data_IF_934855456545
#
_entry.id   IF_934855456545
#
_cell.length_a   1.000
_cell.length_b   1.000
_cell.length_c   1.000
_cell.angle_alpha   90.00
_cell.angle_beta   90.00
_cell.angle_gamma   90.00
#
_symmetry.space_group_name_H-M   'P 1'
#
loop_
_entity.id
_entity.type
_entity.pdbx_description
1 polymer ?
#
# COMPACT_ATOMS: atom_id res chain seq x y z
N UNK A 1 -25.64 -4.38 21.90
CA UNK A 1 -25.59 -5.28 22.60
C UNK A 1 -26.64 -6.41 22.21
N UNK A 2 -26.09 -7.21 21.40
CA UNK A 2 -26.79 -8.43 20.92
C UNK A 2 -25.62 -9.54 20.08
N UNK A 3 -25.49 -10.58 21.03
CA UNK A 3 -24.47 -11.47 20.58
C UNK A 3 -25.03 -12.47 20.37
N UNK A 4 -25.05 -13.20 19.33
CA UNK A 4 -25.75 -14.33 18.65
C UNK A 4 -24.86 -15.60 18.47
N UNK A 5 -25.30 -16.40 19.52
CA UNK A 5 -24.22 -17.46 19.63
C UNK A 5 -24.11 -18.91 18.70
N UNK A 6 -22.93 -18.85 18.93
CA UNK A 6 -22.11 -20.32 17.77
C UNK A 6 -23.04 -21.25 17.68
N UNK A 7 -23.38 -22.22 16.44
CA UNK A 7 -23.87 -23.38 16.31
C UNK A 7 -22.58 -24.25 15.76
N UNK A 8 -22.02 -24.90 16.61
CA UNK A 8 -20.82 -26.31 16.14
C UNK A 8 -21.48 -26.76 15.76
N UNK A 9 -21.50 -26.88 14.16
CA UNK A 9 -21.62 -27.83 13.53
C UNK A 9 -20.41 -28.92 13.00
N UNK A 10 -20.14 -29.65 13.61
CA UNK A 10 -19.21 -30.61 13.26
C UNK A 10 -19.04 -31.38 11.63
N UNK A 11 -17.76 -31.03 10.89
CA UNK A 11 -17.14 -31.77 10.46
C UNK A 11 -18.01 -32.08 9.07
N UNK A 12 -17.46 -31.83 7.50
CA UNK A 12 -16.86 -33.33 6.63
C UNK A 12 -15.55 -32.53 5.62
N UNK A 13 -14.05 -32.73 5.89
CA UNK A 13 -12.82 -32.36 5.30
C UNK A 13 -13.47 -33.14 3.67
N UNK A 14 -13.48 -32.71 2.58
CA UNK A 14 -14.01 -33.67 1.53
C UNK A 14 -11.98 -33.74 0.97
N UNK A 15 -12.36 -34.65 0.05
CA UNK A 15 -10.55 -35.17 -0.51
C UNK A 15 -10.00 -34.14 -1.15
N UNK A 16 -8.65 -34.50 -0.34
CA UNK A 16 -7.40 -33.55 -1.15
C UNK A 16 -7.32 -33.70 -3.00
N UNK A 17 -8.13 -32.67 -3.81
CA UNK A 17 -7.31 -32.35 -4.65
C UNK A 17 -5.92 -32.12 -5.10
N UNK A 18 -5.37 -32.53 -5.51
CA UNK A 18 -3.68 -31.61 -5.94
C UNK A 18 -4.46 -30.60 -6.39
N UNK A 19 -4.60 -28.82 -5.55
CA UNK A 19 -4.62 -27.85 -6.71
C UNK A 19 -3.36 -27.31 -6.20
N UNK A 20 -2.88 -27.28 -7.25
CA UNK A 20 -1.91 -26.30 -7.39
C UNK A 20 -1.98 -24.46 -7.44
N UNK A 21 -2.12 -24.04 -5.74
CA UNK A 21 -2.83 -23.01 -5.07
C UNK A 21 -1.12 -22.28 -5.46
N UNK A 22 -1.23 -20.99 -6.33
CA UNK A 22 -0.16 -20.12 -6.24
C UNK A 22 0.59 -19.65 -5.27
N UNK A 23 1.45 -19.34 -5.22
CA UNK A 23 1.78 -18.22 -3.81
C UNK A 23 0.99 -17.31 -3.73
N UNK A 24 0.69 -16.79 -4.33
CA UNK A 24 -1.00 -15.49 -4.79
C UNK A 24 -2.05 -15.89 -3.47
N UNK A 25 -2.53 -16.85 -4.42
CA UNK A 25 -3.89 -17.12 -3.39
C UNK A 25 -3.59 -17.67 -1.70
N UNK A 26 -2.40 -17.94 -1.35
CA UNK A 26 -2.22 -18.77 -0.13
C UNK A 26 -2.27 -17.15 0.52
N UNK A 27 -1.25 -16.10 -0.04
CA UNK A 27 -1.69 -14.69 0.82
C UNK A 27 -2.71 -14.13 0.60
N UNK A 28 -3.61 -14.22 -0.12
CA UNK A 28 -5.09 -14.07 0.08
C UNK A 28 -5.95 -14.44 1.18
N UNK A 29 -5.76 -15.69 0.91
CA UNK A 29 -6.21 -16.61 2.38
C UNK A 29 -5.67 -16.45 4.07
N UNK A 30 -4.83 -15.16 3.88
CA UNK A 30 -4.16 -15.01 5.37
C UNK A 30 -4.88 -14.10 5.44
N UNK A 31 -5.56 -12.89 4.97
CA UNK A 31 -6.21 -11.76 4.99
C UNK A 31 -8.09 -12.33 5.68
N UNK A 32 -7.86 -12.18 7.15
CA UNK A 32 -9.10 -12.47 7.62
C UNK A 32 -10.40 -11.76 7.22
N UNK A 33 -11.14 -12.38 6.30
CA UNK A 33 -12.93 -11.36 5.88
C UNK A 33 -13.71 -11.38 7.24
N UNK A 34 -13.14 -10.70 8.03
CA UNK A 34 -14.30 -10.57 8.88
C UNK A 34 -15.09 -9.66 8.16
N UNK A 35 -16.80 -9.29 9.38
CA UNK A 35 -17.61 -9.06 8.67
C UNK A 35 -17.36 -7.26 8.92
N UNK A 36 -16.81 -7.05 9.51
CA UNK A 36 -15.92 -5.86 9.73
C UNK A 36 -15.01 -5.26 8.74
N UNK A 37 -14.75 -4.76 8.42
CA UNK A 37 -13.88 -4.45 7.65
C UNK A 37 -13.45 -3.02 8.27
N UNK A 38 -12.32 -2.90 9.05
CA UNK A 38 -12.12 -1.40 9.00
C UNK A 38 -11.13 -0.70 8.30
N UNK A 39 -11.20 0.49 7.93
CA UNK A 39 -10.72 1.50 6.84
C UNK A 39 -9.15 1.82 7.77
N UNK A 40 -7.93 1.24 7.90
CA UNK A 40 -6.83 1.55 8.73
C UNK A 40 -6.34 3.45 8.58
N UNK A 41 -7.10 3.92 7.14
CA UNK A 41 -6.48 5.04 7.13
C UNK A 41 -7.65 6.12 8.09
N UNK A 42 -8.38 5.52 8.42
CA UNK A 42 -9.67 6.05 9.51
C UNK A 42 -9.46 6.06 10.80
N UNK A 43 -7.60 5.52 11.37
CA UNK A 43 -7.42 5.20 12.52
C UNK A 43 -6.47 6.90 13.09
N UNK A 44 -6.83 7.34 13.83
CA UNK A 44 -6.51 8.50 14.78
C UNK A 44 -4.84 8.54 14.88
N UNK A 45 -3.88 7.07 14.56
CA UNK A 45 -2.79 7.31 14.96
C UNK A 45 -2.36 7.13 13.37
N UNK A 46 -2.53 6.87 12.48
CA UNK A 46 -2.45 6.89 11.27
C UNK A 46 -2.78 8.18 10.15
N UNK A 47 -1.77 8.66 10.08
CA UNK A 47 -1.25 9.67 9.08
C UNK A 47 -1.83 9.35 7.78
N UNK A 48 -2.17 10.73 7.26
CA UNK A 48 -3.21 10.97 6.02
C UNK A 48 -1.96 10.60 4.75
N UNK A 49 -2.09 9.65 3.72
CA UNK A 49 -1.30 9.40 3.38
C UNK A 49 -1.91 9.74 1.48
N UNK A 50 -1.35 9.89 0.99
CA UNK A 50 -1.68 10.01 -0.79
C UNK A 50 -0.87 9.85 -1.87
N UNK A 51 -0.90 9.47 -2.69
CA UNK A 51 -0.54 9.30 -3.83
C UNK A 51 0.00 10.50 -5.09
N UNK A 52 1.61 10.61 -5.06
CA UNK A 52 2.00 11.73 -5.69
C UNK A 52 1.93 11.17 -6.96
N UNK A 53 0.86 11.95 -8.26
CA UNK A 53 1.00 11.72 -9.14
C UNK A 53 2.45 11.72 -9.95
N UNK A 54 2.72 11.23 -11.26
CA UNK A 54 3.90 10.48 -11.67
C UNK A 54 4.35 11.46 -12.20
N UNK A 55 3.85 12.45 -12.83
CA UNK A 55 4.51 14.22 -13.56
C UNK A 55 4.77 14.87 -12.82
N UNK A 56 4.02 14.93 -11.33
CA UNK A 56 4.28 15.67 -9.89
C UNK A 56 5.45 15.43 -9.27
N UNK A 57 5.79 14.28 -9.39
CA UNK A 57 6.75 13.65 -8.31
C UNK A 57 8.69 14.33 -8.41
N UNK A 58 8.71 14.90 -9.54
CA UNK A 58 10.21 15.66 -9.79
C UNK A 58 9.94 16.50 -8.94
N UNK A 59 8.67 17.68 -9.55
CA UNK A 59 8.66 18.99 -8.63
C UNK A 59 8.34 18.97 -7.07
N UNK A 60 7.34 18.03 -6.63
CA UNK A 60 7.53 17.81 -5.58
C UNK A 60 8.30 17.23 -4.41
N UNK A 61 9.93 16.47 -5.55
CA UNK A 61 11.15 16.05 -4.95
C UNK A 61 12.15 17.32 -4.81
N UNK A 62 11.49 17.78 -5.54
CA UNK A 62 12.32 18.98 -5.75
C UNK A 62 13.21 19.36 -4.84
N UNK A 63 13.31 19.78 -3.77
CA UNK A 63 13.70 20.20 -2.36
C UNK A 63 14.28 19.42 -1.78
N UNK A 64 14.71 18.19 -1.87
CA UNK A 64 15.88 17.09 -0.97
C UNK A 64 16.81 17.35 -2.73
N UNK A 65 16.79 17.60 -3.77
CA UNK A 65 18.11 17.16 -4.63
C UNK A 65 18.11 16.17 -5.33
N UNK A 66 17.19 15.22 -5.31
CA UNK A 66 16.90 13.93 -5.75
C UNK A 66 17.51 13.55 -7.17
N UNK A 67 17.58 14.72 -8.08
CA UNK A 67 18.07 14.70 -9.43
C UNK A 67 19.63 13.87 -9.46
N UNK A 68 19.69 13.00 -10.25
CA UNK A 68 21.06 12.52 -10.85
C UNK A 68 21.06 11.86 -12.15
N UNK A 69 22.38 12.49 -12.96
CA UNK A 69 22.68 12.15 -13.88
C UNK A 69 22.63 11.35 -14.07
N UNK A 70 21.93 10.29 -15.14
CA UNK A 70 22.11 8.75 -15.42
C UNK A 70 23.41 8.48 -16.45
N UNK A 71 24.18 7.26 -16.97
CA UNK A 71 25.37 7.19 -17.39
C UNK A 71 25.15 7.61 -18.60
N UNK A 72 23.49 8.35 -19.49
CA UNK A 72 23.71 8.79 -21.03
C UNK A 72 23.13 10.51 -20.42
N UNK A 73 23.48 10.74 -19.30
CA UNK A 73 23.52 12.44 -19.42
C UNK A 73 22.06 12.81 -19.15
N UNK A 74 20.61 12.11 -18.94
CA UNK A 74 19.50 12.21 -19.12
C UNK A 74 18.90 12.58 -17.02
N UNK A 75 18.46 13.35 -16.91
CA UNK A 75 18.26 13.71 -15.45
C UNK A 75 17.46 12.57 -14.87
N UNK A 76 17.81 11.67 -13.70
CA UNK A 76 16.41 10.62 -13.29
C UNK A 76 16.69 11.18 -11.72
N UNK A 77 15.26 10.53 -11.49
CA UNK A 77 14.80 11.31 -10.31
C UNK A 77 15.52 9.55 -9.23
N UNK A 78 16.68 10.14 -8.45
CA UNK A 78 17.16 8.60 -7.74
C UNK A 78 15.89 8.38 -6.49
N UNK A 79 14.48 8.10 -6.88
CA UNK A 79 13.94 7.71 -5.72
C UNK A 79 13.74 6.52 -4.79
N UNK A 80 15.02 5.67 -5.19
CA UNK A 80 15.68 4.49 -4.69
C UNK A 80 16.39 5.38 -3.12
N UNK A 81 16.70 6.87 -2.68
CA UNK A 81 17.40 7.25 -1.63
C UNK A 81 16.16 7.71 -1.01
N UNK A 82 14.88 7.35 -0.90
CA UNK A 82 13.71 7.38 -0.58
C UNK A 82 13.80 6.67 0.98
N UNK A 83 12.83 7.04 2.01
CA UNK A 83 13.13 5.66 2.95
C UNK A 83 11.68 5.05 2.26
N UNK A 84 11.69 3.80 2.62
CA UNK A 84 11.10 2.78 1.80
C UNK A 84 9.83 2.27 2.70
N UNK A 85 8.54 1.83 1.83
CA UNK A 85 7.48 1.32 2.48
C UNK A 85 7.02 0.07 1.54
N UNK A 86 6.77 -1.17 2.63
CA UNK A 86 6.30 -2.53 1.59
C UNK A 86 4.87 -2.11 1.00
N UNK A 87 4.92 -2.73 0.17
CA UNK A 87 3.91 -2.58 -0.76
C UNK A 87 2.71 -3.50 0.01
N UNK A 88 3.07 -4.63 0.98
CA UNK A 88 1.90 -5.36 1.82
C UNK A 88 1.42 -4.55 3.09
N UNK A 89 2.01 -3.18 3.56
CA UNK A 89 1.81 -2.24 4.44
C UNK A 89 -0.16 -2.02 4.62
N UNK A 90 -0.45 -1.96 5.44
CA UNK A 90 -2.04 -2.06 5.22
C UNK A 90 -2.44 -0.45 5.14
N UNK A 91 -1.60 0.50 5.20
CA UNK A 91 -2.32 2.20 4.27
C UNK A 91 -2.24 1.58 2.65
N UNK A 92 -0.99 0.97 2.61
CA UNK A 92 -0.71 0.92 0.70
C UNK A 92 -1.84 -0.17 0.37
N UNK A 93 -2.32 -1.08 1.12
CA UNK A 93 -3.15 -1.83 0.55
C UNK A 93 -4.29 -0.90 0.84
N UNK A 94 -5.16 -0.15 1.78
CA UNK A 94 -6.09 0.61 2.03
C UNK A 94 -6.43 1.48 0.48
N UNK A 95 -4.92 1.94 0.43
CA UNK A 95 -5.08 2.98 -1.22
C UNK A 95 -5.06 2.19 -2.39
N UNK A 96 -4.81 0.99 -2.48
CA UNK A 96 -4.97 0.08 -3.08
C UNK A 96 -5.95 -0.11 -3.95
N UNK A 97 -6.75 -1.11 -2.99
CA UNK A 97 -8.31 -1.16 -3.00
C UNK A 97 -9.01 -0.33 -3.47
N UNK A 98 -9.15 0.93 -2.49
CA UNK A 98 -9.33 2.23 -3.26
C UNK A 98 -9.44 2.27 -4.28
N UNK A 99 -8.57 2.41 -5.23
CA UNK A 99 -7.54 2.71 -6.20
C UNK A 99 -8.69 2.06 -7.60
N UNK A 100 -8.48 1.17 -6.95
CA UNK A 100 -8.88 -0.78 -7.98
C UNK A 100 -10.50 -0.70 -8.10
N UNK A 101 -11.16 0.00 -6.82
CA UNK A 101 -12.70 -0.14 -6.86
C UNK A 101 -13.12 1.16 -7.92
N UNK A 102 -12.00 1.95 -7.96
CA UNK A 102 -12.48 3.31 -8.75
C UNK A 102 -12.08 2.72 -10.47
N UNK A 103 -11.18 2.14 -11.06
CA UNK A 103 -10.64 1.99 -12.18
C UNK A 103 -10.52 0.53 -11.53
N UNK A 104 -10.86 -0.11 -12.79
CA UNK A 104 -10.65 -1.65 -13.08
C UNK A 104 -9.58 -1.93 -13.90
N UNK A 105 -9.24 -0.62 -14.64
CA UNK A 105 -7.87 -1.48 -15.84
C UNK A 105 -6.55 -0.89 -15.39
N UNK A 106 -6.41 -1.00 -13.85
CA UNK A 106 -5.06 -0.82 -13.58
C UNK A 106 -4.28 -1.73 -14.18
N UNK A 107 -3.41 -1.74 -14.60
CA UNK A 107 -1.62 -2.68 -15.00
C UNK A 107 -1.20 -3.38 -13.74
N UNK A 108 -0.94 -4.52 -14.05
CA UNK A 108 -0.65 -5.45 -13.01
C UNK A 108 0.96 -4.55 -12.00
N UNK A 109 0.86 -4.51 -11.06
CA UNK A 109 2.10 -3.75 -10.19
C UNK A 109 2.01 -2.32 -10.61
N UNK A 110 1.05 -1.77 -11.03
CA UNK A 110 1.15 -0.33 -11.24
C UNK A 110 1.68 0.61 -9.64
N UNK A 111 1.53 0.10 -8.64
CA UNK A 111 1.79 0.89 -7.61
C UNK A 111 3.55 0.59 -6.94
N UNK A 112 4.04 0.20 -7.89
CA UNK A 112 5.20 -0.63 -7.48
C UNK A 112 6.79 0.94 -8.36
N UNK A 113 7.72 1.51 -7.12
CA UNK A 113 7.95 2.02 -7.61
C UNK A 113 7.66 3.60 -7.47
N UNK A 114 6.11 3.57 -7.17
CA UNK A 114 5.55 4.92 -6.95
C UNK A 114 5.90 6.04 -5.67
N UNK A 115 5.73 7.30 -5.47
CA UNK A 115 5.85 7.49 -4.57
C UNK A 115 4.84 8.21 -3.27
N UNK A 116 4.84 7.83 -2.42
CA UNK A 116 3.82 7.97 -1.11
C UNK A 116 4.17 9.41 -0.35
N UNK A 117 3.09 10.33 -0.70
CA UNK A 117 3.34 11.41 0.81
C UNK A 117 2.66 11.20 1.56
N UNK A 118 3.08 11.59 2.49
CA UNK A 118 2.44 11.19 4.05
C UNK A 118 2.25 12.51 5.05
N UNK A 119 1.39 13.13 5.28
CA UNK A 119 1.13 14.39 5.87
C UNK A 119 0.55 14.11 7.23
N UNK A 120 1.59 14.51 8.43
CA UNK A 120 1.27 14.27 9.34
C UNK A 120 0.98 15.28 10.41
N UNK A 121 0.21 15.71 11.31
CA UNK A 121 0.33 16.50 12.67
C UNK A 121 1.42 16.33 12.95
N UNK A 122 2.21 17.87 12.74
CA UNK A 122 3.37 17.97 14.12
C UNK A 122 2.90 19.09 15.28
N UNK A 123 3.52 19.08 16.23
CA UNK A 123 3.33 19.79 17.26
C UNK A 123 4.33 21.07 17.20
N UNK A 124 5.31 21.02 16.67
CA UNK A 124 6.47 21.86 16.75
C UNK A 124 6.08 22.67 15.14
N UNK A 125 5.83 21.60 14.08
CA UNK A 125 5.76 22.44 13.13
C UNK A 125 4.25 22.86 12.55
N UNK A 126 3.07 22.61 12.98
CA UNK A 126 1.71 22.42 12.68
C UNK A 126 1.57 21.17 11.45
N UNK A 127 2.71 21.04 10.26
CA UNK A 127 2.10 19.75 9.78
C UNK A 127 3.57 19.44 9.13
N UNK A 128 3.71 18.09 8.95
CA UNK A 128 5.13 17.18 8.25
C UNK A 128 4.55 16.72 7.69
N UNK A 129 5.57 16.68 6.34
CA UNK A 129 5.01 16.24 4.63
C UNK A 129 6.70 15.45 4.99
N UNK A 130 6.30 13.82 4.45
CA UNK A 130 7.24 13.27 4.34
C UNK A 130 7.05 12.54 2.97
N UNK A 131 8.29 11.61 2.37
CA UNK A 131 8.12 10.65 1.05
C UNK A 131 8.34 9.39 1.27
N UNK A 132 8.06 8.81 0.78
CA UNK A 132 8.49 7.54 0.81
C UNK A 132 8.40 6.60 -0.83
N UNK A 133 9.50 5.66 -0.68
CA UNK A 133 9.05 5.03 -1.92
C UNK A 133 8.11 3.51 -1.66
N UNK A 134 7.79 3.25 -2.63
CA UNK A 134 6.77 1.76 -2.46
C UNK A 134 7.80 0.56 -3.09
N UNK A 135 8.30 -0.57 -2.14
CA UNK A 135 8.83 -1.46 -2.59
C UNK A 135 8.04 -2.47 -2.38
N UNK A 136 8.27 -3.38 -3.07
CA UNK A 136 8.26 -4.84 -3.60
C UNK A 136 8.83 -6.07 -2.26
N UNK A 137 8.44 -6.78 -1.35
CA UNK A 137 9.28 -7.76 -0.91
C UNK A 137 10.67 -8.33 -1.96
N UNK A 138 11.69 -8.34 -2.01
CA UNK A 138 12.34 -8.73 -3.08
C UNK A 138 12.34 -10.60 -2.90
#
# INVERSE_FOLDING_TARGET
MGVISEHVGTRKRSKSNRITISRKALLEEDIPLGDNRFNVLNHVLVPHHELVPIDSEASELEPWGLTTDDAFGTNRLAKELLPKILITDPAIQAIKEMEEIDNDELPAGWLANRVVKIVRYSRSAGSSTAYRLIVETT
#
